data_IF_209226791919
#
_entry.id   IF_209226791919
#
_cell.length_a   1.000
_cell.length_b   1.000
_cell.length_c   1.000
_cell.angle_alpha   90.00
_cell.angle_beta   90.00
_cell.angle_gamma   90.00
#
_symmetry.space_group_name_H-M   'P 1'
#
loop_
_entity.id
_entity.type
_entity.pdbx_description
1 polymer ?
#
# COMPACT_ATOMS: atom_id res chain seq x y z
N UNK A 1 1.46 5.43 33.62
CA UNK A 1 2.15 5.93 32.84
C UNK A 1 1.17 6.22 31.38
N UNK A 2 0.92 7.82 31.22
CA UNK A 2 0.48 8.17 29.88
C UNK A 2 2.13 7.66 29.08
N UNK A 3 0.98 7.20 28.14
CA UNK A 3 2.55 6.76 27.15
C UNK A 3 2.67 8.10 25.90
N UNK A 4 2.64 9.22 26.06
CA UNK A 4 2.92 10.31 25.31
C UNK A 4 3.65 9.83 24.07
N UNK A 5 3.88 8.84 23.77
CA UNK A 5 4.89 8.24 22.45
C UNK A 5 4.18 8.87 21.14
N UNK A 6 2.90 8.49 21.08
CA UNK A 6 2.69 9.00 19.30
C UNK A 6 2.25 10.14 19.52
N UNK A 7 1.75 11.47 20.49
CA UNK A 7 1.70 12.42 20.23
C UNK A 7 0.99 13.66 21.44
N UNK A 8 0.56 14.38 21.37
CA UNK A 8 -0.23 15.12 22.41
C UNK A 8 -1.37 15.84 22.32
N UNK A 9 -2.50 15.37 23.19
CA UNK A 9 -3.91 16.59 22.82
C UNK A 9 -3.56 17.61 22.98
N UNK A 10 -3.86 18.43 22.00
CA UNK A 10 -4.19 19.81 22.42
C UNK A 10 -5.28 20.60 22.05
N UNK A 11 -5.81 21.09 23.28
CA UNK A 11 -7.50 21.60 23.40
C UNK A 11 -7.20 23.32 22.37
N UNK A 12 -7.66 23.13 21.53
CA UNK A 12 -8.26 23.98 20.91
C UNK A 12 -9.21 25.60 21.12
N UNK A 13 -8.77 26.73 20.13
CA UNK A 13 -9.70 27.74 20.65
C UNK A 13 -11.41 27.28 20.43
N UNK A 14 -11.83 26.42 19.79
CA UNK A 14 -13.40 26.58 19.42
C UNK A 14 -13.48 25.26 20.58
N UNK A 15 -12.66 24.69 21.59
CA UNK A 15 -13.39 24.07 23.05
C UNK A 15 -13.26 22.55 22.37
N UNK A 16 -12.37 22.26 21.19
CA UNK A 16 -12.01 20.79 21.05
C UNK A 16 -10.98 20.22 21.19
N UNK A 17 -10.88 19.02 21.22
CA UNK A 17 -9.34 18.58 21.20
C UNK A 17 -8.46 18.04 20.01
N UNK A 18 -7.44 18.17 19.40
CA UNK A 18 -6.87 17.52 18.45
C UNK A 18 -5.53 16.93 19.12
N UNK A 19 -5.66 15.92 18.23
CA UNK A 19 -4.50 14.99 18.78
C UNK A 19 -2.90 15.90 17.82
N UNK A 20 -2.04 15.75 18.09
CA UNK A 20 -0.88 16.25 17.19
C UNK A 20 0.09 15.20 17.34
N UNK A 21 0.16 14.83 16.40
CA UNK A 21 1.14 13.50 16.63
C UNK A 21 2.83 13.67 16.31
N UNK A 22 3.85 13.23 17.57
CA UNK A 22 5.18 13.67 17.54
C UNK A 22 5.91 13.42 16.15
N UNK A 23 6.54 14.19 15.82
CA UNK A 23 7.01 13.63 14.16
C UNK A 23 8.07 12.70 14.25
N UNK A 24 8.72 11.84 13.16
CA UNK A 24 8.40 10.68 13.17
C UNK A 24 10.04 10.47 13.67
N UNK A 25 11.16 11.49 13.22
CA UNK A 25 12.08 11.68 13.07
C UNK A 25 13.18 11.87 14.45
N UNK A 26 11.68 12.34 15.60
CA UNK A 26 12.45 12.48 16.95
C UNK A 26 12.13 11.55 17.91
N UNK A 27 11.55 10.26 17.24
CA UNK A 27 10.75 9.33 17.82
C UNK A 27 12.06 8.04 18.27
N UNK A 28 12.10 8.04 19.75
CA UNK A 28 13.04 7.07 19.91
C UNK A 28 12.62 5.29 20.16
N UNK A 29 12.75 4.70 19.13
CA UNK A 29 12.10 3.24 18.85
C UNK A 29 12.85 2.34 19.94
N UNK A 30 12.26 2.43 21.13
CA UNK A 30 13.04 1.13 21.69
C UNK A 30 12.63 -0.31 21.53
N UNK A 31 13.45 -1.17 21.04
CA UNK A 31 12.64 -2.57 20.79
C UNK A 31 13.32 -3.31 22.03
N UNK A 32 12.40 -3.65 22.24
CA UNK A 32 11.66 -5.08 23.64
C UNK A 32 12.72 -6.14 23.11
N UNK A 33 12.82 -6.76 23.95
CA UNK A 33 13.46 -8.33 24.09
C UNK A 33 12.19 -9.41 23.28
N UNK A 34 10.87 -8.91 23.43
CA UNK A 34 9.84 -10.20 22.72
C UNK A 34 9.31 -9.25 20.92
N UNK A 35 10.11 -8.06 21.23
CA UNK A 35 10.31 -7.62 19.38
C UNK A 35 11.15 -8.06 18.91
N UNK A 36 12.67 -8.10 19.65
CA UNK A 36 13.54 -8.66 19.20
C UNK A 36 13.11 -10.01 19.17
N UNK A 37 12.68 -10.91 19.85
CA UNK A 37 11.95 -12.08 19.31
C UNK A 37 11.27 -12.50 17.75
N UNK A 38 10.12 -11.39 17.89
CA UNK A 38 9.14 -11.20 16.68
C UNK A 38 10.10 -11.20 15.43
N UNK A 39 11.21 -10.12 15.35
CA UNK A 39 12.03 -9.90 14.46
C UNK A 39 12.42 -10.76 13.55
N UNK A 40 13.35 -11.86 14.70
CA UNK A 40 14.11 -12.66 14.36
C UNK A 40 13.22 -13.59 13.92
N UNK A 41 12.14 -14.28 14.42
CA UNK A 41 11.41 -15.00 13.97
C UNK A 41 10.76 -14.81 12.51
N UNK A 42 10.57 -13.78 12.31
CA UNK A 42 10.29 -12.66 10.72
C UNK A 42 11.28 -13.36 10.03
N UNK A 43 12.94 -12.88 10.51
CA UNK A 43 14.05 -12.94 9.30
C UNK A 43 13.91 -14.23 9.09
N UNK A 44 13.99 -15.47 9.96
CA UNK A 44 13.90 -16.88 9.78
C UNK A 44 12.74 -16.80 8.59
N UNK A 45 11.80 -17.03 9.03
CA UNK A 45 10.89 -17.40 8.00
C UNK A 45 10.43 -16.87 6.56
N UNK A 46 11.02 -14.95 6.37
CA UNK A 46 11.73 -14.97 5.35
C UNK A 46 12.65 -15.52 4.79
N UNK A 47 13.67 -16.19 5.47
CA UNK A 47 14.52 -16.75 4.33
C UNK A 47 14.40 -17.76 4.05
N UNK A 48 13.31 -18.58 4.77
CA UNK A 48 13.07 -20.14 5.03
C UNK A 48 11.79 -19.76 3.27
N UNK A 49 11.33 -18.65 2.83
CA UNK A 49 10.34 -18.54 2.09
C UNK A 49 11.47 -18.09 0.88
N UNK A 50 12.32 -17.51 0.86
CA UNK A 50 13.43 -17.18 -0.35
C UNK A 50 13.92 -18.50 -0.17
N UNK A 51 14.54 -19.19 0.28
CA UNK A 51 15.06 -20.69 -0.34
C UNK A 51 14.22 -21.97 -0.59
N UNK A 52 12.43 -21.37 -0.59
CA UNK A 52 11.29 -22.35 -0.72
C UNK A 52 11.14 -21.91 -2.40
N UNK A 53 11.02 -20.55 -2.54
CA UNK A 53 10.54 -20.02 -3.77
C UNK A 53 11.68 -20.27 -4.91
N UNK A 54 13.04 -20.70 -5.02
CA UNK A 54 13.89 -21.38 -5.61
C UNK A 54 13.43 -22.30 -6.43
N UNK A 55 12.81 -23.61 -5.74
CA UNK A 55 12.10 -24.60 -6.47
C UNK A 55 10.94 -24.27 -7.05
N UNK A 56 10.37 -23.44 -6.85
CA UNK A 56 9.09 -22.81 -8.14
C UNK A 56 9.62 -22.74 -9.33
N UNK A 57 8.80 -23.41 -10.32
CA UNK A 57 9.62 -23.48 -11.70
C UNK A 57 9.47 -22.08 -12.24
N UNK A 58 8.39 -21.16 -12.03
CA UNK A 58 8.22 -19.78 -12.52
C UNK A 58 7.70 -19.26 -11.64
N UNK A 59 8.64 -18.38 -10.64
CA UNK A 59 8.23 -17.35 -9.75
C UNK A 59 7.54 -16.10 -10.06
N UNK A 60 8.38 -15.45 -11.11
CA UNK A 60 7.42 -14.54 -12.01
C UNK A 60 5.79 -14.74 -12.18
N UNK A 61 5.51 -15.78 -12.52
CA UNK A 61 4.24 -16.10 -12.45
C UNK A 61 3.47 -16.18 -11.57
N UNK A 62 3.91 -16.95 -10.48
CA UNK A 62 3.43 -17.59 -9.31
C UNK A 62 3.13 -15.61 -8.15
N UNK A 63 4.31 -15.04 -8.12
CA UNK A 63 3.92 -13.81 -7.52
C UNK A 63 3.09 -12.76 -8.59
N UNK A 64 2.70 -13.23 -9.72
CA UNK A 64 1.59 -11.95 -10.67
C UNK A 64 0.35 -12.51 -10.17
N UNK A 65 0.49 -13.75 -10.33
CA UNK A 65 -1.15 -14.43 -9.65
C UNK A 65 -1.29 -14.22 -7.86
N UNK A 66 -0.36 -13.98 -7.29
CA UNK A 66 -0.74 -13.38 -5.83
C UNK A 66 -0.83 -11.90 -5.51
N UNK A 67 -0.17 -10.89 -6.38
CA UNK A 67 -0.71 -9.74 -7.02
C UNK A 67 -1.87 -9.48 -7.39
N UNK A 68 -2.47 -10.45 -8.46
CA UNK A 68 -3.96 -10.00 -8.75
C UNK A 68 -4.60 -11.11 -8.00
N UNK A 69 -4.73 -11.51 -7.08
CA UNK A 69 -5.46 -12.47 -6.07
C UNK A 69 -5.92 -10.89 -4.53
N UNK A 70 -4.39 -10.33 -4.48
CA UNK A 70 -4.46 -9.11 -3.63
C UNK A 70 -5.86 -8.40 -4.17
N UNK A 71 -5.22 -7.69 -5.09
CA UNK A 71 -5.70 -6.43 -6.15
C UNK A 71 -7.44 -6.77 -5.90
N UNK A 72 -7.97 -8.01 -6.21
CA UNK A 72 -9.08 -8.85 -6.14
C UNK A 72 -9.89 -8.25 -4.48
N UNK A 73 -8.68 -8.93 -3.93
CA UNK A 73 -9.44 -8.88 -2.46
C UNK A 73 -9.85 -7.66 -1.83
N UNK A 74 -8.64 -7.08 -1.49
CA UNK A 74 -8.51 -5.71 -1.65
C UNK A 74 -9.62 -4.39 -2.11
N UNK A 75 -10.12 -4.33 -3.63
CA UNK A 75 -11.30 -4.04 -4.12
C UNK A 75 -12.33 -5.29 -3.59
N UNK A 76 -12.61 -5.83 -3.35
CA UNK A 76 -13.76 -6.73 -2.69
C UNK A 76 -13.90 -6.00 -1.27
N UNK A 77 -12.84 -5.46 -0.07
CA UNK A 77 -12.82 -4.95 0.90
C UNK A 77 -13.56 -3.85 0.84
N UNK A 78 -13.01 -3.11 -0.45
CA UNK A 78 -14.04 -1.60 -0.72
C UNK A 78 -14.94 -1.34 -1.12
N UNK A 79 -15.67 -2.82 -1.55
CA UNK A 79 -17.27 -2.83 -1.94
C UNK A 79 -17.18 -3.19 -3.84
N UNK A 80 -16.24 -3.31 -4.21
CA UNK A 80 -16.31 -3.25 -5.63
C UNK A 80 -16.92 -5.13 -5.24
N UNK A 81 -17.54 -5.78 -7.08
CA UNK A 81 -17.98 -7.33 -6.79
C UNK A 81 -17.41 -8.06 -7.94
N UNK A 82 -16.15 -7.25 -8.40
CA UNK A 82 -15.66 -8.06 -9.33
C UNK A 82 -14.82 -9.41 -8.66
N UNK A 83 -14.91 -10.51 -9.57
CA UNK A 83 -13.85 -11.44 -9.06
C UNK A 83 -12.67 -12.05 -10.08
N UNK A 84 -12.12 -12.54 -9.68
CA UNK A 84 -10.27 -12.84 -10.25
C UNK A 84 -10.99 -13.69 -11.83
N UNK A 85 -11.77 -13.93 -12.05
CA UNK A 85 -12.10 -14.94 -12.96
C UNK A 85 -12.74 -13.53 -14.13
N UNK A 86 -13.39 -12.68 -13.76
CA UNK A 86 -13.59 -10.92 -14.30
C UNK A 86 -12.04 -10.40 -14.49
N UNK A 87 -11.18 -10.37 -13.62
CA UNK A 87 -10.03 -9.63 -14.14
C UNK A 87 -9.21 -10.53 -14.99
N UNK A 88 -9.55 -11.68 -15.16
CA UNK A 88 -8.70 -13.05 -16.34
C UNK A 88 -8.97 -12.73 -17.11
N UNK A 89 -10.60 -12.85 -17.66
CA UNK A 89 -11.53 -12.92 -18.34
C UNK A 89 -11.89 -11.41 -19.53
N UNK A 90 -11.09 -10.79 -19.37
CA UNK A 90 -10.44 -9.10 -20.25
C UNK A 90 -11.85 -9.32 -21.79
N UNK A 91 -12.89 -9.74 -21.93
CA UNK A 91 -13.53 -9.84 -22.98
C UNK A 91 -15.53 -9.71 -22.50
N UNK A 92 -15.82 -9.23 -21.47
CA UNK A 92 -17.05 -9.23 -21.22
C UNK A 92 -18.04 -7.85 -21.03
N UNK A 93 -18.26 -7.80 -22.27
CA UNK A 93 -18.91 -5.93 -22.26
C UNK A 93 -20.58 -6.32 -21.17
N UNK A 94 -20.15 -5.72 -19.80
CA UNK A 94 -21.14 -5.24 -18.59
C UNK A 94 -20.48 -4.38 -17.96
N UNK A 95 -21.69 -3.79 -16.95
CA UNK A 95 -21.38 -2.89 -16.52
C UNK A 95 -20.48 -3.17 -15.18
N UNK A 96 -19.82 -4.21 -14.81
CA UNK A 96 -18.75 -4.19 -14.24
C UNK A 96 -17.21 -3.86 -14.91
N UNK A 97 -17.55 -3.31 -15.97
CA UNK A 97 -16.12 -2.75 -16.49
C UNK A 97 -14.79 -1.78 -16.07
N UNK A 98 -16.12 -0.81 -15.00
CA UNK A 98 -14.98 0.27 -14.13
C UNK A 98 -14.68 -0.55 -13.06
N UNK A 99 -14.94 -1.45 -12.38
CA UNK A 99 -14.53 -2.03 -10.86
C UNK A 99 -12.95 -3.01 -11.70
N UNK A 100 -12.95 -3.58 -12.81
CA UNK A 100 -12.16 -4.27 -13.38
C UNK A 100 -11.33 -3.24 -13.99
N UNK A 101 -11.60 -2.37 -14.36
CA UNK A 101 -10.65 -1.40 -14.59
C UNK A 101 -9.48 -0.60 -13.48
N UNK A 102 -10.26 -0.49 -12.62
CA UNK A 102 -9.50 -0.20 -11.47
C UNK A 102 -8.55 -1.10 -10.88
N UNK A 103 -9.13 -2.46 -10.91
CA UNK A 103 -7.91 -3.65 -10.32
C UNK A 103 -7.03 -3.83 -11.48
N UNK A 104 -7.12 -3.41 -12.85
CA UNK A 104 -6.39 -3.54 -13.74
C UNK A 104 -5.24 -2.59 -13.55
N UNK A 105 -5.50 -1.57 -13.05
CA UNK A 105 -4.80 -0.29 -12.57
C UNK A 105 -4.22 -0.81 -12.02
N UNK A 106 -4.29 -0.97 -10.30
CA UNK A 106 -3.94 -1.63 -9.14
C UNK A 106 -2.45 -2.66 -9.59
N UNK A 107 -2.83 -3.49 -10.63
CA UNK A 107 -2.22 -4.60 -10.81
C UNK A 107 -0.51 -4.33 -11.57
N UNK A 108 -0.97 -2.82 -12.62
CA UNK A 108 -0.15 -2.27 -13.43
C UNK A 108 0.54 -0.74 -12.41
N UNK A 109 0.10 -0.30 -11.81
CA UNK A 109 0.81 0.65 -10.83
C UNK A 109 1.71 -0.63 -9.85
N UNK A 110 1.48 -1.30 -9.10
CA UNK A 110 2.14 -2.38 -8.22
C UNK A 110 3.29 -2.82 -9.09
N UNK A 111 3.01 -3.51 -10.56
CA UNK A 111 3.83 -3.78 -11.28
C UNK A 111 5.21 -2.60 -11.41
N UNK A 112 4.55 -1.89 -11.77
CA UNK A 112 5.28 -0.59 -12.11
C UNK A 112 6.12 -0.12 -10.90
N UNK A 113 5.73 0.18 -10.00
CA UNK A 113 6.55 -0.12 -8.92
C UNK A 113 7.36 -0.78 -8.42
N UNK A 114 7.45 -1.61 -8.41
CA UNK A 114 8.40 -3.34 -8.37
C UNK A 114 9.77 -2.70 -9.32
N UNK A 115 9.43 -2.61 -10.66
CA UNK A 115 10.28 -2.23 -11.48
C UNK A 115 10.83 -1.02 -10.81
N UNK A 116 10.42 0.18 -10.73
CA UNK A 116 11.23 1.02 -10.87
C UNK A 116 11.52 1.22 -9.34
N UNK A 117 11.57 0.27 -8.32
CA UNK A 117 12.65 0.07 -7.31
C UNK A 117 13.99 -0.44 -7.62
N UNK A 118 14.37 -0.84 -8.95
CA UNK A 118 15.68 -0.94 -9.19
C UNK A 118 16.36 0.49 -9.38
N UNK A 119 15.32 1.72 -10.02
CA UNK A 119 16.58 2.96 -10.22
C UNK A 119 15.90 3.67 -8.93
N UNK A 120 14.58 3.38 -8.48
CA UNK A 120 14.49 4.57 -7.06
C UNK A 120 14.81 3.97 -5.62
N UNK A 121 15.04 3.99 -4.29
CA UNK A 121 14.36 3.87 -3.32
C UNK A 121 13.07 4.49 -2.99
N UNK A 122 12.73 3.47 -2.20
CA UNK A 122 11.30 3.56 -1.26
C UNK A 122 11.25 5.42 -0.88
N UNK A 123 10.82 5.84 -1.71
CA UNK A 123 10.73 7.48 -1.34
C UNK A 123 9.51 8.00 -1.48
N UNK A 124 9.22 9.40 -1.43
CA UNK A 124 7.81 10.35 -2.11
C UNK A 124 7.42 10.18 -3.74
N UNK A 125 8.67 10.17 -4.30
CA UNK A 125 8.74 10.55 -5.83
C UNK A 125 8.09 8.89 -6.59
N UNK A 126 8.42 7.94 -5.65
CA UNK A 126 8.42 6.52 -6.28
C UNK A 126 6.61 6.31 -5.80
N UNK A 127 6.17 6.90 -4.86
CA UNK A 127 4.62 6.79 -4.20
C UNK A 127 3.91 7.94 -5.47
N UNK A 128 4.10 8.95 -5.46
CA UNK A 128 3.30 9.64 -6.61
C UNK A 128 3.59 9.25 -7.82
N UNK A 129 4.66 8.49 -8.61
CA UNK A 129 4.66 8.15 -9.71
C UNK A 129 4.04 7.10 -9.56
N UNK A 130 3.59 6.03 -8.73
CA UNK A 130 3.00 5.10 -8.53
C UNK A 130 1.52 4.87 -8.31
N UNK A 131 0.99 5.82 -8.01
CA UNK A 131 -0.04 6.70 -7.96
C UNK A 131 -0.76 7.06 -9.08
N UNK A 132 0.09 8.02 -9.70
CA UNK A 132 -0.25 8.49 -11.23
C UNK A 132 -1.12 6.90 -11.94
N UNK A 133 -0.11 6.11 -12.20
CA UNK A 133 -0.24 4.71 -12.87
C UNK A 133 -1.90 4.16 -12.13
N UNK A 134 -2.11 4.64 -10.70
CA UNK A 134 -3.37 3.78 -10.32
C UNK A 134 -4.22 4.36 -10.77
N UNK A 135 -4.32 5.57 -11.12
CA UNK A 135 -5.51 6.90 -11.06
C UNK A 135 -5.52 6.59 -12.68
N UNK A 136 -4.66 6.59 -13.17
CA UNK A 136 -4.89 6.43 -14.74
C UNK A 136 -6.48 6.45 -15.64
N UNK A 137 -6.91 6.92 -16.33
CA UNK A 137 -8.97 6.78 -16.53
C UNK A 137 -9.58 6.29 -15.48
N UNK A 138 -9.32 6.21 -14.70
CA UNK A 138 -10.31 6.22 -13.85
C UNK A 138 -10.97 7.08 -12.79
N UNK A 139 -12.02 6.90 -11.80
CA UNK A 139 -12.36 7.88 -11.11
C UNK A 139 -11.79 8.69 -9.82
N UNK A 140 -11.59 9.85 -10.32
CA UNK A 140 -9.66 10.63 -9.55
C UNK A 140 -8.90 11.09 -10.78
N UNK A 141 -9.00 10.58 -11.84
CA UNK A 141 -7.87 11.21 -12.34
C UNK A 141 -7.69 13.10 -12.25
N UNK A 142 -8.91 13.69 -12.63
CA UNK A 142 -8.86 15.44 -12.24
C UNK A 142 -8.67 15.40 -10.67
N UNK A 143 -8.33 14.24 -9.61
CA UNK A 143 -8.01 14.52 -8.43
C UNK A 143 -6.55 15.29 -8.22
N UNK A 144 -6.03 15.85 -8.52
CA UNK A 144 -4.72 16.45 -8.30
C UNK A 144 -4.38 16.10 -7.46
N UNK A 145 -2.65 15.67 -7.28
CA UNK A 145 -2.03 15.00 -6.29
C UNK A 145 -2.38 16.32 -5.01
N UNK A 146 -3.12 15.38 -4.08
CA UNK A 146 -2.71 15.67 -2.10
C UNK A 146 -1.31 16.72 -2.70
N UNK A 147 -1.04 17.49 -2.90
CA UNK A 147 0.58 18.57 -2.17
C UNK A 147 0.52 18.03 -0.87
N UNK A 148 1.63 16.78 -0.34
CA UNK A 148 1.30 16.52 1.30
C UNK A 148 2.25 18.20 1.77
N UNK A 149 2.90 19.02 0.59
CA UNK A 149 3.67 19.85 1.51
C UNK A 149 2.21 21.17 1.91
N UNK A 150 1.42 21.08 1.29
CA UNK A 150 -0.04 22.32 1.40
C UNK A 150 -0.30 21.41 2.71
N UNK A 151 -0.42 20.54 2.92
CA UNK A 151 -1.29 20.16 4.36
C UNK A 151 -0.96 21.00 5.45
N UNK A 152 -1.08 22.00 5.23
CA UNK A 152 -1.01 22.93 6.54
C UNK A 152 -2.29 22.09 7.59
N UNK A 153 -2.31 21.63 8.24
CA UNK A 153 -2.98 21.03 9.21
C UNK A 153 -2.89 23.01 10.28
N UNK A 154 -4.47 23.32 10.29
CA UNK A 154 -4.46 24.87 11.05
C UNK A 154 -5.35 24.59 12.15
#
# INVERSE_FOLDING_TARGET
>A
MENNRAGILKRMQSDYECFIPHNLKDLKINIEDDMNRLINRAYFLLGRLDGMAITLPDIDLFVSMYVQKEAVISSQIEGTQASLVDVLQKNRKNKKIKDTEEIANYIKATNFAFKRLNDLPLCMRLIKETHEVLLSNVRGEEKCWVNLENLKIG
#
